data_IF_380684869203
#
_entry.id   IF_380684869203
#
_cell.length_a   1.000
_cell.length_b   1.000
_cell.length_c   1.000
_cell.angle_alpha   90.00
_cell.angle_beta   90.00
_cell.angle_gamma   90.00
#
_symmetry.space_group_name_H-M   'P 1'
#
loop_
_entity.id
_entity.type
_entity.pdbx_description
1 polymer ?
#
# COMPACT_ATOMS: atom_id res chain seq x y z
N UNK A 1 -4.58 17.50 -12.72
CA UNK A 1 -3.74 16.34 -14.17
C UNK A 1 -4.14 15.20 -13.66
N UNK A 2 -4.65 14.65 -14.64
CA UNK A 2 -5.03 12.97 -14.72
C UNK A 2 -4.05 12.24 -15.44
N UNK A 3 -3.02 11.27 -15.12
CA UNK A 3 -2.60 10.67 -15.90
C UNK A 3 -3.11 9.32 -17.10
N UNK A 4 -2.74 9.64 -18.14
CA UNK A 4 -3.79 8.04 -19.27
C UNK A 4 -2.54 7.11 -19.58
N UNK A 5 -1.94 6.38 -18.56
CA UNK A 5 -1.58 5.61 -18.49
C UNK A 5 -1.93 4.69 -17.66
N UNK A 6 -1.31 3.22 -18.56
CA UNK A 6 -1.96 1.89 -17.64
C UNK A 6 -0.62 1.48 -16.73
N UNK A 7 -1.00 2.05 -15.48
CA UNK A 7 0.14 1.94 -14.25
C UNK A 7 -0.16 0.65 -13.48
N UNK A 8 0.35 0.38 -13.25
CA UNK A 8 0.83 -1.01 -11.95
C UNK A 8 1.53 -0.78 -10.74
N UNK A 9 0.85 0.00 -9.85
CA UNK A 9 1.46 0.37 -8.75
C UNK A 9 1.34 -0.31 -7.13
N UNK A 10 2.55 -0.73 -6.29
CA UNK A 10 2.56 -1.27 -5.05
C UNK A 10 2.69 -0.15 -4.14
N UNK A 11 2.23 -0.13 -3.01
CA UNK A 11 2.28 0.62 -1.83
C UNK A 11 2.44 -0.32 -0.84
N UNK A 12 4.10 -0.39 -0.21
CA UNK A 12 4.63 -1.44 0.82
C UNK A 12 4.65 -0.39 1.70
N UNK A 13 3.63 -0.90 2.62
CA UNK A 13 2.93 -0.38 3.85
C UNK A 13 3.95 -1.37 5.40
N UNK A 14 4.72 -0.57 5.65
CA UNK A 14 5.58 -0.95 7.24
C UNK A 14 4.86 -0.94 8.47
N UNK A 15 4.38 0.23 8.56
CA UNK A 15 3.65 -0.05 9.35
C UNK A 15 2.78 -1.39 10.11
N UNK A 16 3.16 -2.08 11.49
CA UNK A 16 2.86 -3.20 11.72
C UNK A 16 1.04 -2.89 12.20
N UNK A 17 0.54 -4.89 11.97
CA UNK A 17 -0.83 -4.67 11.83
C UNK A 17 -1.47 -3.94 13.50
N UNK A 18 -0.69 -4.36 14.70
CA UNK A 18 -0.91 -3.99 16.27
C UNK A 18 -0.80 -2.32 15.89
N UNK A 19 -0.58 -1.90 15.22
CA UNK A 19 -0.39 -0.27 15.44
C UNK A 19 -0.93 0.50 14.26
N UNK A 20 -1.73 -0.29 13.38
CA UNK A 20 -2.86 0.20 12.57
C UNK A 20 -3.89 0.06 13.36
N UNK A 21 -4.38 -1.32 13.79
CA UNK A 21 -5.37 -1.35 14.52
C UNK A 21 -6.16 -0.27 15.74
N UNK A 22 -4.55 0.02 15.89
CA UNK A 22 -4.99 1.45 17.12
C UNK A 22 -5.18 2.37 16.26
N UNK A 23 -4.78 2.91 15.56
CA UNK A 23 -4.92 3.87 14.25
C UNK A 23 -6.35 4.00 13.78
N UNK A 24 -7.08 2.74 13.74
CA UNK A 24 -8.26 2.43 13.28
C UNK A 24 -9.23 2.84 14.42
N UNK A 25 -8.95 2.38 15.48
CA UNK A 25 -9.70 2.62 16.66
C UNK A 25 -9.44 3.70 17.33
N UNK A 26 -8.61 4.58 16.73
CA UNK A 26 -8.50 5.93 17.34
C UNK A 26 -9.17 6.80 16.11
N UNK A 27 -9.79 6.26 14.65
CA UNK A 27 -10.15 6.80 14.04
C UNK A 27 -9.11 7.99 12.97
N UNK A 28 -7.98 7.57 13.18
CA UNK A 28 -6.83 8.17 12.40
C UNK A 28 -6.66 7.07 10.85
N UNK A 29 -7.17 7.92 10.01
CA UNK A 29 -6.88 7.13 8.73
C UNK A 29 -5.41 6.96 8.75
N UNK A 30 -5.13 5.53 7.98
CA UNK A 30 -4.02 5.37 7.13
C UNK A 30 -2.77 5.66 6.18
N UNK A 31 -2.04 6.03 6.49
CA UNK A 31 -1.70 6.60 5.24
C UNK A 31 -1.21 6.13 4.04
N UNK A 32 -1.36 4.77 3.74
CA UNK A 32 -1.79 4.08 2.38
C UNK A 32 -3.04 4.17 1.74
N UNK A 33 -4.31 4.42 2.64
CA UNK A 33 -5.42 4.91 2.19
C UNK A 33 -5.56 6.56 1.78
N UNK A 34 -4.46 7.47 2.35
CA UNK A 34 -4.53 9.07 1.60
C UNK A 34 -4.03 8.63 0.14
N UNK A 35 -2.45 8.04 0.10
CA UNK A 35 -1.72 7.44 -0.61
C UNK A 35 -2.35 6.81 -2.18
N UNK A 36 -3.68 5.83 -1.66
CA UNK A 36 -4.40 5.19 -2.80
C UNK A 36 -5.51 5.95 -3.53
N UNK A 37 -5.98 7.22 -2.82
CA UNK A 37 -7.09 8.12 -2.53
C UNK A 37 -6.57 9.32 -3.75
N UNK A 38 -5.26 9.51 -3.25
CA UNK A 38 -4.77 10.70 -4.93
C UNK A 38 -4.68 9.36 -5.90
N UNK A 39 -3.71 9.22 -5.97
CA UNK A 39 -3.47 8.16 -7.22
C UNK A 39 -4.99 7.60 -7.74
N UNK A 40 -5.88 6.75 -7.08
CA UNK A 40 -7.38 6.52 -7.68
C UNK A 40 -7.98 7.87 -8.63
N UNK A 41 -7.87 8.95 -7.72
CA UNK A 41 -7.88 10.00 -8.61
C UNK A 41 -7.35 11.17 -9.55
N UNK A 42 -5.81 10.34 -9.36
CA UNK A 42 -4.68 10.57 -10.77
C UNK A 42 -4.89 9.82 -11.77
N UNK A 43 -4.95 8.27 -11.49
CA UNK A 43 -4.67 7.48 -12.41
C UNK A 43 -5.89 6.78 -12.48
N UNK A 44 -6.99 6.96 -13.02
CA UNK A 44 -8.25 6.17 -13.63
C UNK A 44 -7.90 4.88 -14.15
N UNK A 45 -7.32 4.78 -14.75
CA UNK A 45 -7.07 2.82 -15.74
C UNK A 45 -5.47 2.43 -14.72
N UNK A 46 -4.86 3.03 -13.89
CA UNK A 46 -4.37 2.40 -12.88
C UNK A 46 -4.61 1.04 -11.83
N UNK A 47 -3.24 0.24 -11.53
CA UNK A 47 -3.81 -0.65 -10.62
C UNK A 47 -3.06 -0.71 -9.25
N UNK A 48 -3.43 -1.16 -8.49
CA UNK A 48 -3.29 -0.52 -7.19
C UNK A 48 -3.17 -1.42 -6.01
N UNK A 49 -2.06 -1.91 -5.76
CA UNK A 49 -1.58 -2.96 -4.18
C UNK A 49 -1.21 -2.47 -3.51
N UNK A 50 -1.94 -3.21 -1.86
CA UNK A 50 -0.57 -2.58 -1.16
C UNK A 50 -0.30 -3.89 -0.09
N UNK A 51 0.77 -3.94 0.15
CA UNK A 51 1.62 -5.20 0.74
C UNK A 51 2.38 -4.63 2.82
N UNK A 52 1.30 -5.45 3.29
CA UNK A 52 1.58 -5.23 4.94
C UNK A 52 2.90 -5.70 5.26
N UNK A 53 4.20 -5.67 4.84
CA UNK A 53 5.54 -6.40 4.90
C UNK A 53 5.80 -6.80 6.49
N UNK A 54 5.23 -5.73 7.51
CA UNK A 54 5.75 -5.97 8.89
C UNK A 54 4.97 -6.72 9.65
N UNK A 55 4.07 -7.79 8.91
CA UNK A 55 3.00 -8.31 8.99
C UNK A 55 3.06 -9.77 9.28
N UNK A 56 3.56 -10.65 10.15
CA UNK A 56 4.28 -12.24 10.47
C UNK A 56 3.55 -13.35 9.42
N UNK A 57 2.42 -12.84 8.50
CA UNK A 57 1.81 -13.69 7.84
C UNK A 57 1.52 -13.33 6.72
N UNK A 58 2.48 -12.01 6.25
CA UNK A 58 2.53 -11.63 5.21
C UNK A 58 3.90 -12.23 4.58
N UNK A 59 3.87 -12.93 3.59
CA UNK A 59 4.91 -13.32 2.47
C UNK A 59 4.85 -12.52 1.60
N UNK A 60 6.61 -12.23 1.45
CA UNK A 60 7.04 -11.45 0.46
C UNK A 60 6.72 -11.87 -1.09
N UNK A 61 6.28 -11.01 -1.99
CA UNK A 61 5.99 -11.56 -3.65
C UNK A 61 7.23 -12.31 -3.77
N UNK A 62 7.33 -13.54 -5.12
CA UNK A 62 8.45 -14.20 -4.83
C UNK A 62 9.29 -13.72 -6.12
N UNK A 63 10.72 -13.33 -5.75
CA UNK A 63 11.83 -12.67 -6.50
C UNK A 63 12.07 -11.61 -5.60
N UNK A 64 12.16 -11.25 -4.63
CA UNK A 64 12.03 -10.36 -3.63
C UNK A 64 13.15 -10.58 -2.79
N UNK A 65 13.60 -11.73 -2.97
CA UNK A 65 15.40 -12.16 -2.35
C UNK A 65 15.91 -11.27 -2.43
N UNK A 66 16.71 -10.87 -1.51
CA UNK A 66 18.11 -10.08 -2.03
C UNK A 66 19.38 -11.18 -2.26
N UNK A 67 19.44 -11.28 -3.26
CA UNK A 67 20.93 -12.25 -3.60
C UNK A 67 22.01 -11.56 -2.43
N UNK A 68 23.03 -12.07 -1.58
CA UNK A 68 23.54 -11.57 -0.95
C UNK A 68 24.94 -12.00 -1.59
#
# INVERSE_FOLDING_TARGET
MKLDTPLSLCIINGYPKQNRAVLDDSNVRQADDLYLDFLRKMLPHGKFDVLYVADLDVGLPAGAGLSS
#
